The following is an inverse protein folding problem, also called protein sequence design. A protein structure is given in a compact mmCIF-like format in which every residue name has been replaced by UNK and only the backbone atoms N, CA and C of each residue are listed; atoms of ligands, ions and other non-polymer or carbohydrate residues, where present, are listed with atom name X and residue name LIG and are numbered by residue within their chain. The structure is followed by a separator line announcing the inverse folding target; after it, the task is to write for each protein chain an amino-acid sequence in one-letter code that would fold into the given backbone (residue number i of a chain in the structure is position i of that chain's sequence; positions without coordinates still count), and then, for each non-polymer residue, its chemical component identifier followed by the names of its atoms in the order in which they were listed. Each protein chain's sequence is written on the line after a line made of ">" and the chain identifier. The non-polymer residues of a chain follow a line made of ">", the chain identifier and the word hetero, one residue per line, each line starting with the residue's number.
data_IF_164394963939
#
_entry.id   IF_164394963939
#
_cell.length_a   1.000
_cell.length_b   1.000
_cell.length_c   1.000
_cell.angle_alpha   90.00
_cell.angle_beta   90.00
_cell.angle_gamma   90.00
#
_symmetry.space_group_name_H-M   'P 1'
#
loop_
_entity.id
_entity.type
_entity.pdbx_description
1 polymer ?
#
# COMPACT_ATOMS: atom_id res chain seq x y z
N UNK A 1 -1.56 -0.07 7.45
CA UNK A 1 -0.98 1.45 7.41
C UNK A 1 -1.12 2.55 6.64
N UNK A 2 -1.66 2.49 5.61
CA UNK A 2 -2.43 3.48 4.74
C UNK A 2 -4.07 3.88 5.38
N UNK A 3 -4.84 2.62 5.63
CA UNK A 3 -6.12 3.37 6.65
C UNK A 3 -5.93 3.78 7.95
N UNK A 4 -4.61 3.77 8.50
CA UNK A 4 -4.44 4.60 9.75
C UNK A 4 -3.94 5.77 9.77
N UNK A 5 -3.36 5.88 8.45
CA UNK A 5 -2.69 7.41 7.78
C UNK A 5 -4.29 8.02 7.16
N UNK A 6 -5.19 7.12 6.92
CA UNK A 6 -6.40 7.74 6.38
C UNK A 6 -7.23 8.50 6.82
N UNK A 7 -7.68 7.33 8.35
CA UNK A 7 -8.39 7.81 9.21
C UNK A 7 -7.40 9.18 10.34
N UNK A 8 -6.39 9.51 9.83
CA UNK A 8 -5.88 10.79 10.30
C UNK A 8 -5.66 12.09 9.37
N UNK A 9 -6.15 11.75 8.25
CA UNK A 9 -6.14 12.81 7.50
C UNK A 9 -5.24 12.77 6.54
N UNK A 10 -4.37 12.17 6.55
CA UNK A 10 -2.95 11.67 5.46
C UNK A 10 -3.11 10.99 4.17
N UNK A 11 -2.56 11.48 3.31
CA UNK A 11 -2.44 10.07 1.61
C UNK A 11 -0.94 9.27 2.31
N UNK A 12 -1.43 8.41 1.63
CA UNK A 12 -0.80 7.54 1.72
C UNK A 12 -0.67 6.47 0.67
N UNK A 13 0.94 5.61 0.07
CA UNK A 13 0.89 5.08 -1.10
C UNK A 13 2.38 3.87 -0.38
N UNK A 14 1.76 2.61 -0.65
CA UNK A 14 2.48 1.35 -0.90
C UNK A 14 3.09 1.38 -2.05
N UNK A 15 4.56 1.63 -2.05
CA UNK A 15 5.42 1.65 -3.39
C UNK A 15 6.06 0.20 -3.14
N UNK A 16 6.15 -0.86 -4.10
CA UNK A 16 6.79 -1.87 -4.64
C UNK A 16 7.73 -2.04 -5.47
N UNK A 17 7.47 -1.29 -6.44
CA UNK A 17 8.61 -0.98 -7.69
C UNK A 17 9.78 -0.39 -7.44
N UNK A 18 10.12 -0.04 -6.09
CA UNK A 18 11.48 0.36 -5.83
C UNK A 18 12.12 -0.09 -5.16
N UNK A 19 12.27 -1.46 -4.94
CA UNK A 19 12.68 -2.00 -3.60
C UNK A 19 13.89 -2.64 -4.45
N UNK A 20 14.42 -3.30 -5.30
CA UNK A 20 15.49 -3.29 -6.19
C UNK A 20 16.57 -2.10 -5.94
N UNK A 21 16.18 -1.09 -5.78
CA UNK A 21 17.16 0.14 -6.22
C UNK A 21 17.03 0.57 -4.57
N UNK A 22 16.38 0.15 -3.46
CA UNK A 22 17.41 0.19 -1.87
C UNK A 22 18.56 0.35 -1.72
N UNK A 23 19.63 1.29 -1.74
CA UNK A 23 20.33 0.56 -1.27
C UNK A 23 21.09 -0.58 -0.23
N UNK A 24 21.81 -1.67 -0.34
CA UNK A 24 21.85 -2.75 0.21
C UNK A 24 22.83 -2.17 1.86
N UNK A 25 23.41 -1.13 1.82
CA UNK A 25 23.71 -0.86 3.62
C UNK A 25 22.86 0.11 4.08
N UNK A 26 21.74 0.71 3.31
CA UNK A 26 20.62 1.13 4.94
C UNK A 26 20.02 0.44 5.40
N UNK A 27 19.66 -1.00 5.04
CA UNK A 27 18.97 -2.35 5.34
C UNK A 27 19.36 -3.13 6.52
N UNK A 28 18.83 -2.65 7.31
CA UNK A 28 19.73 -3.29 8.26
C UNK A 28 19.97 -5.07 8.25
N UNK A 29 21.00 -5.68 8.55
CA UNK A 29 21.61 -7.42 9.13
C UNK A 29 20.13 -8.38 9.26
N UNK A 30 19.50 -9.32 8.06
CA UNK A 30 18.97 -10.00 8.23
C UNK A 30 17.26 -9.88 8.27
N UNK A 31 17.19 -8.32 7.63
CA UNK A 31 16.03 -7.83 7.30
C UNK A 31 15.87 -7.87 5.39
N UNK A 32 14.87 -7.95 4.90
CA UNK A 32 14.09 -8.18 3.60
C UNK A 32 13.33 -7.06 3.48
N UNK A 33 13.32 -6.06 2.71
CA UNK A 33 12.29 -4.87 2.82
C UNK A 33 10.95 -5.44 1.49
N UNK A 34 9.70 -5.01 1.96
CA UNK A 34 8.55 -5.89 1.63
C UNK A 34 7.47 -4.74 0.55
N UNK A 35 8.21 -3.32 1.16
CA UNK A 35 7.42 -2.12 0.46
C UNK A 35 7.64 -1.05 1.02
N UNK A 36 7.69 0.18 0.37
CA UNK A 36 8.28 1.55 0.68
C UNK A 36 6.95 2.36 1.36
N UNK A 37 6.66 3.04 1.94
CA UNK A 37 5.74 3.45 2.19
C UNK A 37 5.69 5.23 2.64
N UNK A 38 5.12 5.74 0.88
CA UNK A 38 5.41 6.96 1.06
C UNK A 38 3.79 7.71 2.04
N UNK A 39 4.29 8.58 3.08
CA UNK A 39 2.80 9.35 3.93
C UNK A 39 2.87 10.59 3.85
N UNK A 40 2.01 11.46 3.83
CA UNK A 40 2.12 12.43 3.89
C UNK A 40 0.72 13.61 4.11
N UNK A 41 0.74 15.03 4.47
CA UNK A 41 -0.86 15.67 3.79
C UNK A 41 -0.62 16.00 2.01
N UNK A 42 -1.90 16.25 2.22
CA UNK A 42 -2.38 15.88 0.73
C UNK A 42 -3.76 16.71 0.96
N UNK A 43 -3.93 17.59 -0.39
CA UNK A 43 -5.29 18.29 -0.29
C UNK A 43 -6.40 17.30 -1.77
N UNK A 44 -5.77 16.14 -1.96
CA UNK A 44 -6.09 14.90 -3.25
C UNK A 44 -7.45 14.10 -1.74
N UNK A 45 -8.69 14.28 -2.36
CA UNK A 45 -10.15 13.42 -1.85
C UNK A 45 -9.67 11.73 -2.15
N UNK A 46 -9.68 11.19 -1.04
CA UNK A 46 -10.00 9.72 -1.28
C UNK A 46 -11.34 9.52 -2.03
N UNK A 47 -11.44 8.72 -2.89
CA UNK A 47 -12.43 8.71 -3.58
C UNK A 47 -12.97 7.27 -3.82
N UNK A 48 -14.19 6.57 -2.89
CA UNK A 48 -14.19 5.28 -3.22
C UNK A 48 -14.52 4.64 -4.84
N UNK A 49 -13.55 3.54 -5.11
CA UNK A 49 -14.12 3.15 -6.83
C UNK A 49 -15.26 2.39 -6.35
N UNK A 50 -16.35 1.93 -7.25
CA UNK A 50 -17.04 0.80 -7.27
C UNK A 50 -16.33 -0.34 -8.20
N UNK A 51 -16.91 -1.62 -7.10
CA UNK A 51 -15.78 -2.90 -7.67
C UNK A 51 -16.62 -3.91 -7.65
N UNK A 52 -17.07 -4.52 -8.95
CA UNK A 52 -17.89 -5.53 -9.23
C UNK A 52 -17.73 -6.51 -8.76
N UNK A 53 -19.02 -8.05 -7.46
CA UNK A 53 -18.53 -8.08 -6.67
C UNK A 53 -17.96 -9.50 -6.97
N UNK A 54 -18.57 -9.92 -8.65
CA UNK A 54 -18.13 -10.88 -9.67
C UNK A 54 -16.75 -10.77 -9.99
N UNK A 55 -16.12 -9.30 -9.84
CA UNK A 55 -14.46 -9.08 -10.35
C UNK A 55 -13.57 -10.26 -9.91
N UNK A 56 -13.22 -11.43 -8.87
CA UNK A 56 -13.34 -12.43 -8.32
C UNK A 56 -13.90 -13.43 -8.64
N UNK A 57 -13.93 -14.42 -9.37
CA UNK A 57 -14.92 -15.99 -9.97
C UNK A 57 -14.50 -16.35 -8.61
N UNK A 58 -15.61 -16.43 -7.56
CA UNK A 58 -15.76 -17.14 -6.37
C UNK A 58 -16.86 -18.53 -6.58
N UNK A 59 -16.22 -19.92 -6.67
CA UNK A 59 -16.82 -21.26 -6.46
C UNK A 59 -17.40 -21.61 -4.97
N UNK A 60 -18.05 -21.10 -4.90
CA UNK A 60 -19.20 -21.24 -3.16
C UNK A 60 -19.21 -22.90 -3.46
N UNK A 61 -18.13 -24.09 -2.82
CA UNK A 61 -18.47 -25.41 -2.72
C UNK A 61 -19.43 -25.42 -1.26
N UNK A 62 -20.51 -25.61 -1.55
CA UNK A 62 -21.57 -26.26 -0.13
C UNK A 62 -21.29 -27.64 0.52
#
# INVERSE_FOLDING_TARGET
>A
MELAAEDQGLGANYNMGGLSSIPADVIPSGFTPVFGLTVGQTTEKFAPREVPMDRIKTNFVK
#
